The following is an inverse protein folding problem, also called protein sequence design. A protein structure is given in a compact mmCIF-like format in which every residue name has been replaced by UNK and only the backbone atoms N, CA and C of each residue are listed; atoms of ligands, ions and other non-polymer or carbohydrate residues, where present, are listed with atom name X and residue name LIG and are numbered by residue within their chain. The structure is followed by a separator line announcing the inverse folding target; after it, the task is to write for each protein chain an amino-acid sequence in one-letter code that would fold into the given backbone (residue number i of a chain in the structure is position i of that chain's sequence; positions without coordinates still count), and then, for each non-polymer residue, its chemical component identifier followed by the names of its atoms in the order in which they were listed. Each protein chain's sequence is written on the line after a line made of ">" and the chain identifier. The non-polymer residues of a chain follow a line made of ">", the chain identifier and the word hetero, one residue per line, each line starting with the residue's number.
data_IF_335768156036
#
_entry.id   IF_335768156036
#
_cell.length_a   1.000
_cell.length_b   1.000
_cell.length_c   1.000
_cell.angle_alpha   90.00
_cell.angle_beta   90.00
_cell.angle_gamma   90.00
#
_symmetry.space_group_name_H-M   'P 1'
#
loop_
_entity.id
_entity.type
_entity.pdbx_description
1 polymer ?
#
# COMPACT_ATOMS: atom_id res chain seq x y z
N UNK A 1 -6.14 -5.30 16.33
CA UNK A 1 -5.50 -5.46 15.08
C UNK A 1 -3.71 -5.44 14.84
N UNK A 2 -3.53 -6.57 15.19
CA UNK A 2 -2.09 -7.40 15.42
C UNK A 2 -1.58 -7.35 13.98
N UNK A 3 -1.85 -8.31 12.53
CA UNK A 3 -1.29 -7.86 11.23
C UNK A 3 -1.67 -7.11 10.42
N UNK A 4 -0.78 -7.12 9.53
CA UNK A 4 -0.70 -6.01 8.32
C UNK A 4 -2.41 -6.41 7.31
N UNK A 5 -2.97 -7.63 7.28
CA UNK A 5 -3.97 -7.63 6.90
C UNK A 5 -5.04 -7.41 7.43
N UNK A 6 -5.14 -7.73 9.03
CA UNK A 6 -6.38 -6.59 9.79
C UNK A 6 -6.06 -5.35 9.83
N UNK A 7 -5.46 -4.78 9.44
CA UNK A 7 -4.90 -3.71 9.47
C UNK A 7 -5.80 -2.69 8.04
N UNK A 8 -5.26 -3.60 6.87
CA UNK A 8 -5.91 -3.09 5.72
C UNK A 8 -7.77 -3.79 5.95
N UNK A 9 -7.58 -4.51 6.36
CA UNK A 9 -9.52 -4.32 6.50
C UNK A 9 -9.76 -3.61 7.40
N UNK A 10 -9.54 -3.31 8.35
CA UNK A 10 -9.75 -2.17 8.97
C UNK A 10 -10.13 -0.71 8.34
N UNK A 11 -8.91 -0.13 7.80
CA UNK A 11 -8.90 0.64 6.99
C UNK A 11 -9.91 0.65 5.51
N UNK A 12 -10.68 -0.19 5.16
CA UNK A 12 -11.27 -0.66 4.16
C UNK A 12 -12.86 -0.80 4.84
N UNK A 13 -12.91 -0.40 6.32
CA UNK A 13 -14.05 -0.19 6.48
C UNK A 13 -14.80 0.94 6.63
N UNK A 14 -16.14 1.21 6.13
CA UNK A 14 -16.68 2.07 5.56
C UNK A 14 -16.08 2.91 4.16
N UNK A 15 -15.08 2.40 3.58
CA UNK A 15 -14.84 3.05 1.97
C UNK A 15 -15.27 2.42 0.92
N UNK A 16 -16.38 1.38 1.36
CA UNK A 16 -17.22 1.25 -0.11
C UNK A 16 -15.87 0.14 -0.49
N UNK A 17 -14.92 0.12 -0.24
CA UNK A 17 -14.10 -1.19 -0.82
C UNK A 17 -14.00 -2.51 0.04
N UNK A 18 -13.74 -3.74 -0.06
CA UNK A 18 -13.29 -4.94 0.46
C UNK A 18 -11.87 -5.47 -0.19
N UNK A 19 -11.23 -6.43 0.78
CA UNK A 19 -10.03 -7.31 0.35
C UNK A 19 -10.64 -8.22 -0.88
N UNK A 20 -10.25 -8.49 -2.32
CA UNK A 20 -10.33 -9.33 -2.95
C UNK A 20 -10.08 -10.94 -2.22
N UNK A 21 -10.61 -11.77 -3.18
CA UNK A 21 -10.50 -13.12 -2.36
C UNK A 21 -9.19 -13.73 -2.50
N UNK A 22 -9.10 -14.55 -1.18
CA UNK A 22 -7.72 -15.31 -0.94
C UNK A 22 -7.30 -16.24 -2.90
N UNK A 23 -8.36 -16.84 -3.19
CA UNK A 23 -8.31 -17.41 -4.28
C UNK A 23 -7.80 -16.45 -5.66
N UNK A 24 -8.20 -15.22 -5.38
CA UNK A 24 -7.56 -14.28 -7.06
C UNK A 24 -6.22 -13.33 -5.69
N UNK A 25 -5.52 -13.75 -5.20
CA UNK A 25 -4.45 -13.26 -4.31
C UNK A 25 -3.54 -13.26 -4.45
N UNK A 26 -2.21 -13.21 -4.98
CA UNK A 26 -0.90 -13.81 -5.35
C UNK A 26 -0.01 -14.16 -3.70
N UNK A 27 0.35 -15.03 -3.72
CA UNK A 27 1.45 -15.85 -2.62
C UNK A 27 2.54 -14.98 -1.97
N UNK A 28 2.73 -13.68 -2.53
CA UNK A 28 3.48 -12.76 -2.02
C UNK A 28 2.62 -11.82 -0.99
N UNK A 29 1.80 -11.54 -1.73
CA UNK A 29 0.52 -10.67 -0.63
C UNK A 29 -0.04 -11.48 0.33
N UNK A 30 -0.53 -12.61 0.32
CA UNK A 30 -0.68 -13.21 1.34
C UNK A 30 -0.18 -13.67 2.77
N UNK A 31 1.21 -14.03 1.85
CA UNK A 31 2.59 -13.85 2.92
C UNK A 31 2.91 -12.23 3.69
N UNK A 32 2.46 -11.13 2.81
CA UNK A 32 2.67 -9.92 3.18
C UNK A 32 1.46 -9.65 4.37
N UNK A 33 0.21 -10.67 4.02
CA UNK A 33 -1.05 -9.99 5.23
C UNK A 33 -0.60 -10.53 6.57
N UNK A 34 0.26 -11.84 6.44
CA UNK A 34 1.02 -12.57 7.67
C UNK A 34 1.73 -11.69 8.49
N UNK A 35 2.58 -10.77 7.89
CA UNK A 35 3.45 -10.11 9.15
C UNK A 35 2.85 -9.08 9.95
N UNK A 36 3.52 -9.03 10.79
CA UNK A 36 2.86 -8.20 12.49
C UNK A 36 2.90 -6.70 11.75
N UNK A 37 1.98 -5.83 12.53
CA UNK A 37 1.76 -4.49 11.68
C UNK A 37 3.14 -4.17 12.41
N UNK A 38 3.86 -2.85 12.16
CA UNK A 38 4.70 -2.80 13.08
C UNK A 38 4.16 -1.69 13.87
N UNK A 39 4.55 -1.05 15.04
CA UNK A 39 4.39 -0.12 15.66
C UNK A 39 3.91 1.58 15.13
N UNK A 40 4.98 1.85 13.88
CA UNK A 40 5.28 3.20 13.23
C UNK A 40 3.80 3.25 12.66
N UNK A 41 3.32 1.93 12.13
CA UNK A 41 2.17 1.80 11.18
C UNK A 41 1.05 1.80 11.84
N UNK A 42 0.78 1.77 13.60
CA UNK A 42 -0.32 2.03 14.06
C UNK A 42 -1.09 3.20 14.00
N UNK A 43 0.01 4.38 13.84
CA UNK A 43 -0.86 5.97 13.95
C UNK A 43 -0.10 6.23 12.88
N UNK A 44 -0.69 6.17 11.49
CA UNK A 44 -0.37 6.71 10.03
C UNK A 44 -0.38 8.76 10.04
N UNK A 45 -0.85 9.09 10.93
CA UNK A 45 -1.64 10.46 10.77
C UNK A 45 -2.93 10.67 9.71
N UNK A 46 -3.63 12.18 9.44
CA UNK A 46 -4.33 12.24 8.23
C UNK A 46 -3.87 12.06 7.28
N UNK A 47 -4.11 11.04 6.02
CA UNK A 47 -3.94 10.99 4.95
C UNK A 47 -5.23 9.99 4.32
N UNK A 48 -5.03 10.33 2.84
CA UNK A 48 -5.47 9.19 1.72
C UNK A 48 -6.01 7.91 2.14
N UNK A 49 -7.33 7.20 1.90
CA UNK A 49 -6.94 5.59 2.18
C UNK A 49 -5.97 5.25 1.22
N UNK A 50 -5.78 5.82 0.02
CA UNK A 50 -4.79 5.19 -0.90
C UNK A 50 -3.78 5.41 -0.39
N UNK A 51 -3.30 6.18 -0.08
CA UNK A 51 -2.19 6.60 0.52
C UNK A 51 -1.59 5.60 1.75
N UNK A 52 -2.55 5.63 2.95
CA UNK A 52 -2.49 4.28 3.55
C UNK A 52 -2.49 2.94 3.47
N UNK A 53 -2.99 2.90 2.65
CA UNK A 53 -2.61 1.14 1.76
C UNK A 53 -1.46 1.14 1.60
N UNK A 54 -0.58 1.93 0.51
CA UNK A 54 0.89 2.04 0.15
C UNK A 54 1.47 1.90 1.21
N UNK A 55 1.33 2.96 2.29
CA UNK A 55 2.67 2.84 3.21
C UNK A 55 2.59 1.73 4.02
N UNK A 56 0.95 0.63 4.11
CA UNK A 56 1.16 -0.22 4.98
C UNK A 56 1.88 -1.49 4.00
N UNK A 57 2.07 -1.86 2.56
CA UNK A 57 2.35 -2.50 1.75
C UNK A 57 3.51 -2.23 1.81
N UNK A 58 4.42 -1.09 1.58
CA UNK A 58 5.42 -0.66 1.27
C UNK A 58 5.67 -0.57 -0.40
N UNK A 59 7.14 -0.25 -0.87
CA UNK A 59 7.31 0.19 -1.90
C UNK A 59 7.49 -0.93 -2.82
N UNK A 60 7.92 -1.93 -2.45
CA UNK A 60 8.13 -3.55 -3.33
C UNK A 60 6.33 -3.90 -3.91
N UNK A 61 5.27 -2.86 -3.06
CA UNK A 61 4.39 -3.92 -3.79
C UNK A 61 3.31 -2.96 -4.47
N UNK A 62 2.53 -2.80 -5.11
CA UNK A 62 1.82 -2.02 -6.06
C UNK A 62 0.47 -1.90 -5.72
N UNK A 63 -0.60 -1.43 -5.35
CA UNK A 63 -2.13 -0.95 -5.09
C UNK A 63 -3.00 -1.76 -6.27
N UNK A 64 -3.58 -2.38 -6.29
CA UNK A 64 -4.31 -3.11 -7.16
C UNK A 64 -5.54 -2.59 -6.47
N UNK A 65 -6.61 -2.03 -7.87
CA UNK A 65 -8.31 -1.65 -7.03
C UNK A 65 -8.94 -1.96 -8.82
N UNK A 66 -9.90 -2.79 -8.43
CA UNK A 66 -10.72 -3.22 -9.08
C UNK A 66 -12.26 -2.30 -8.84
N UNK A 67 -12.28 -1.47 -9.40
CA UNK A 67 -13.30 -0.50 -9.19
C UNK A 67 -15.09 -0.87 -9.42
N UNK A 68 -14.88 -2.12 -10.67
CA UNK A 68 -16.20 -2.29 -11.11
C UNK A 68 -16.95 -3.57 -9.80
N UNK A 69 -16.15 -4.20 -9.49
CA UNK A 69 -16.36 -4.81 -7.89
C UNK A 69 -16.11 -4.25 -6.55
N UNK A 70 -15.47 -3.49 -6.69
CA UNK A 70 -15.30 -2.58 -5.27
C UNK A 70 -14.24 -3.63 -4.33
N UNK A 71 -12.87 -3.94 -5.06
CA UNK A 71 -11.90 -5.17 -4.62
C UNK A 71 -10.86 -4.13 -4.37
N UNK A 72 -10.08 -4.27 -3.17
CA UNK A 72 -8.54 -3.69 -3.65
C UNK A 72 -8.03 -5.01 -3.16
N UNK A 73 -6.54 -5.09 -3.86
CA UNK A 73 -5.30 -6.06 -3.90
C UNK A 73 -4.29 -5.61 -3.87
N UNK A 74 -3.11 -6.55 -3.60
CA UNK A 74 -1.65 -6.04 -3.52
C UNK A 74 -1.40 -6.84 -4.83
N UNK A 75 -0.05 -6.68 -5.61
CA UNK A 75 0.78 -7.13 -6.02
C UNK A 75 2.16 -6.66 -5.90
N UNK A 76 2.84 -7.80 -6.13
CA UNK A 76 4.41 -7.70 -6.43
C UNK A 76 5.37 -6.71 -7.51
N UNK A 77 5.86 -4.83 -6.82
CA UNK A 77 6.46 -4.60 -8.27
C UNK A 77 7.57 -5.55 -9.05
N UNK A 78 7.29 -5.94 -10.28
CA UNK A 78 8.38 -6.23 -11.04
C UNK A 78 9.33 -5.45 -10.91
N UNK A 79 10.79 -5.62 -11.02
CA UNK A 79 12.39 -5.49 -11.16
C UNK A 79 12.09 -3.91 -11.98
N UNK A 80 11.35 -4.12 -13.23
CA UNK A 80 11.22 -3.30 -14.60
C UNK A 80 9.94 -2.04 -14.02
N UNK A 81 9.29 -2.35 -12.87
CA UNK A 81 8.30 -1.08 -12.36
C UNK A 81 9.22 0.05 -11.33
N UNK A 82 9.88 -0.81 -10.76
CA UNK A 82 11.01 0.38 -9.45
C UNK A 82 11.43 1.66 -9.87
N UNK A 83 11.56 1.74 -11.70
CA UNK A 83 12.78 2.78 -11.97
C UNK A 83 11.38 4.18 -12.51
N UNK A 84 10.27 4.07 -11.97
CA UNK A 84 9.35 4.99 -12.60
C UNK A 84 8.92 6.15 -11.37
N UNK A 85 8.98 5.31 -10.22
CA UNK A 85 8.11 6.49 -9.67
C UNK A 85 9.08 7.35 -7.96
N UNK A 86 10.54 7.67 -8.39
CA UNK A 86 11.58 8.28 -7.65
C UNK A 86 12.15 9.45 -8.63
N UNK A 87 11.11 10.75 -8.75
CA UNK A 87 11.68 11.90 -9.00
C UNK A 87 11.70 12.34 -7.41
N UNK A 88 13.17 12.00 -7.25
CA UNK A 88 13.68 12.93 -6.33
C UNK A 88 13.39 14.40 -6.80
N UNK A 89 12.90 15.44 -6.04
CA UNK A 89 12.68 16.73 -5.79
C UNK A 89 13.79 17.08 -5.06
N UNK A 90 15.13 17.27 -5.60
CA UNK A 90 15.99 18.09 -5.30
C UNK A 90 15.80 19.01 -5.61
N UNK A 91 15.39 19.98 -4.61
CA UNK A 91 15.45 21.18 -4.43
C UNK A 91 16.95 21.71 -5.05
N UNK A 92 17.14 22.62 -5.85
CA UNK A 92 18.37 23.32 -5.93
C UNK A 92 17.94 24.37 -5.83
N UNK A 93 18.37 24.62 -4.49
CA UNK A 93 18.15 26.03 -3.88
C UNK A 93 19.16 26.85 -4.68
N UNK A 94 18.60 28.23 -4.40
CA UNK A 94 19.22 29.78 -5.22
C UNK A 94 20.76 29.47 -4.70
N UNK A 95 22.06 29.19 -5.68
CA UNK A 95 23.52 29.91 -5.11
C UNK A 95 23.84 30.95 -6.37
N UNK A 96 23.49 32.28 -6.43
CA UNK A 96 24.06 33.41 -6.72
C UNK A 96 25.60 33.47 -6.76
N UNK A 97 26.16 33.41 -7.82
CA UNK A 97 26.69 34.69 -8.47
C UNK A 97 27.79 34.19 -9.91
#
# INVERSE_FOLDING_TARGET
>A
IQTLGEAVRYLLQRSGYRLAKIESTGPDTVTLFALPLPVVHRSLGPMTLRDALKTLAGPTFNLVQDPVHRLVTFERCSPDQLAVGTTIEKEVAQNEE
#
